data_IF_735888015639
#
_entry.id   IF_735888015639
#
_cell.length_a   1.000
_cell.length_b   1.000
_cell.length_c   1.000
_cell.angle_alpha   90.00
_cell.angle_beta   90.00
_cell.angle_gamma   90.00
#
_symmetry.space_group_name_H-M   'P 1'
#
loop_
_entity.id
_entity.type
_entity.pdbx_description
1 polymer ?
#
# COMPACT_ATOMS: atom_id res chain seq x y z
N UNK A 1 4.54 -4.00 -16.63
CA UNK A 1 4.10 -2.51 -16.98
C UNK A 1 4.13 -2.57 -15.13
N UNK A 2 4.86 -0.74 -15.27
CA UNK A 2 5.37 -0.34 -13.96
C UNK A 2 4.41 0.01 -13.15
N UNK A 3 3.97 -0.21 -12.44
CA UNK A 3 3.72 0.91 -11.17
C UNK A 3 4.27 2.43 -10.57
N UNK A 4 3.25 3.83 -11.39
CA UNK A 4 3.99 4.87 -10.88
C UNK A 4 2.92 5.58 -9.83
N UNK A 5 3.53 5.83 -8.92
CA UNK A 5 2.77 6.52 -7.76
C UNK A 5 2.68 8.28 -7.88
N UNK A 6 2.22 8.74 -7.36
CA UNK A 6 2.59 10.36 -7.12
C UNK A 6 2.91 10.82 -5.90
N UNK A 7 4.06 11.83 -5.57
CA UNK A 7 4.05 11.96 -3.84
C UNK A 7 3.36 12.58 -2.97
N UNK A 8 2.67 13.69 -4.47
CA UNK A 8 1.46 14.67 -3.99
C UNK A 8 0.22 14.31 -4.64
N UNK A 9 -0.88 13.72 -4.52
CA UNK A 9 -1.98 13.32 -4.81
C UNK A 9 -2.94 15.07 -5.32
N UNK A 10 -2.36 15.95 -4.68
CA UNK A 10 -3.27 17.50 -4.58
C UNK A 10 -2.49 17.51 -5.99
N UNK A 11 -1.61 17.74 -6.22
CA UNK A 11 -0.84 17.90 -7.39
C UNK A 11 -1.35 17.14 -8.81
N UNK A 12 -1.53 16.03 -8.44
CA UNK A 12 -1.97 14.95 -9.55
C UNK A 12 -3.44 15.42 -10.30
N UNK A 13 -4.27 15.88 -8.67
CA UNK A 13 -5.62 15.96 -8.75
C UNK A 13 -5.81 17.58 -9.47
N UNK A 14 -4.83 18.05 -9.49
CA UNK A 14 -4.43 19.50 -9.89
C UNK A 14 -4.39 19.50 -11.71
N UNK A 15 -3.68 18.66 -12.08
CA UNK A 15 -2.59 18.50 -13.37
C UNK A 15 -4.12 18.33 -14.02
N UNK A 16 -5.12 17.29 -13.82
CA UNK A 16 -6.48 16.82 -14.44
C UNK A 16 -7.70 17.39 -14.01
N UNK A 17 -7.04 18.37 -13.00
CA UNK A 17 -8.36 19.23 -12.71
C UNK A 17 -10.09 18.73 -11.95
N UNK A 18 -9.41 17.54 -11.16
CA UNK A 18 -10.41 16.58 -10.82
C UNK A 18 -10.62 16.38 -8.99
N UNK A 19 -10.94 17.26 -8.36
CA UNK A 19 -11.02 17.73 -7.04
C UNK A 19 -12.66 16.91 -6.53
N UNK A 20 -13.31 15.54 -7.47
CA UNK A 20 -14.72 15.12 -6.92
C UNK A 20 -14.48 14.50 -5.74
N UNK A 21 -15.66 14.19 -4.94
CA UNK A 21 -15.44 13.73 -3.52
C UNK A 21 -15.23 12.22 -3.51
N UNK A 22 -14.63 11.55 -2.66
CA UNK A 22 -14.13 10.12 -2.81
C UNK A 22 -15.15 9.32 -3.30
N UNK A 23 -16.74 9.51 -3.22
CA UNK A 23 -17.91 8.72 -3.64
C UNK A 23 -18.02 8.93 -4.89
N UNK A 24 -17.79 9.79 -5.76
CA UNK A 24 -17.98 10.26 -7.15
C UNK A 24 -16.62 9.84 -8.44
N UNK A 25 -15.63 9.29 -7.08
CA UNK A 25 -14.65 8.84 -8.10
C UNK A 25 -14.45 7.61 -8.47
N UNK A 26 -14.19 7.18 -9.87
CA UNK A 26 -14.41 6.07 -10.57
C UNK A 26 -12.89 5.03 -10.43
N UNK A 27 -12.16 6.15 -9.30
CA UNK A 27 -10.93 5.54 -10.00
C UNK A 27 -10.18 5.77 -7.95
N UNK A 28 -11.35 5.97 -7.23
CA UNK A 28 -11.11 6.11 -5.85
C UNK A 28 -10.33 4.52 -5.01
N UNK A 29 -10.32 3.82 -5.56
CA UNK A 29 -9.47 2.86 -5.46
C UNK A 29 -7.44 2.59 -5.27
N UNK A 30 -7.88 2.89 -7.09
CA UNK A 30 -6.60 3.52 -7.22
C UNK A 30 -5.62 4.32 -6.48
N UNK A 31 -6.45 5.72 -6.56
CA UNK A 31 -5.94 6.75 -5.60
C UNK A 31 -5.54 6.60 -3.92
N UNK A 32 -6.49 5.85 -3.58
CA UNK A 32 -6.28 5.18 -1.95
C UNK A 32 -5.16 4.42 -1.99
N UNK A 33 -4.86 3.61 -2.73
CA UNK A 33 -3.67 2.64 -3.27
C UNK A 33 -2.55 3.64 -3.10
N UNK A 34 -2.36 4.81 -4.12
CA UNK A 34 -0.87 6.12 -3.98
C UNK A 34 -0.96 6.46 -2.44
N UNK A 35 -2.13 7.26 -2.13
CA UNK A 35 -2.39 7.59 -1.06
C UNK A 35 -1.69 7.34 0.31
N UNK A 36 -1.84 5.69 0.54
CA UNK A 36 -1.10 5.03 1.10
C UNK A 36 0.11 4.35 1.57
N UNK A 37 0.55 4.22 -0.23
CA UNK A 37 2.09 3.95 -0.29
C UNK A 37 3.20 5.14 -0.33
N UNK A 38 2.56 6.16 -0.61
CA UNK A 38 3.45 7.37 -0.14
C UNK A 38 3.61 8.18 0.99
N UNK A 39 1.91 8.01 1.65
CA UNK A 39 2.48 8.46 3.24
C UNK A 39 3.31 7.64 3.89
N UNK A 40 2.93 6.18 3.52
CA UNK A 40 4.12 5.26 4.01
C UNK A 40 5.46 5.17 3.79
N UNK A 41 5.79 6.06 3.00
CA UNK A 41 7.07 5.85 2.66
C UNK A 41 7.53 6.76 3.33
N UNK A 42 6.47 8.51 3.07
CA UNK A 42 6.94 9.86 3.74
C UNK A 42 7.50 9.28 5.36
N UNK A 43 6.28 8.49 6.14
CA UNK A 43 6.42 8.30 7.73
C UNK A 43 8.06 7.37 7.50
N UNK A 44 8.14 6.85 6.89
CA UNK A 44 9.38 5.46 6.88
C UNK A 44 10.84 6.81 6.93
N UNK A 45 10.50 7.54 6.03
CA UNK A 45 11.76 8.33 6.06
C UNK A 45 11.85 9.50 6.80
N UNK A 46 10.87 10.04 7.45
CA UNK A 46 10.21 10.66 8.31
C UNK A 46 11.01 10.63 9.77
N UNK A 47 10.88 9.25 10.17
CA UNK A 47 11.27 8.18 11.30
C UNK A 47 12.35 7.56 11.44
N UNK A 48 13.29 7.60 10.40
CA UNK A 48 14.86 7.32 9.77
C UNK A 48 14.32 5.64 9.85
N UNK A 49 13.29 5.00 9.40
CA UNK A 49 13.21 3.73 9.97
C UNK A 49 13.66 2.92 8.52
N UNK A 50 14.19 1.89 8.73
CA UNK A 50 15.22 1.12 7.68
C UNK A 50 14.69 -0.13 7.46
N UNK A 51 13.87 0.05 5.89
CA UNK A 51 12.64 -0.91 5.62
C UNK A 51 12.84 -0.12 4.18
N UNK A 52 13.05 -1.61 3.56
CA UNK A 52 12.82 -1.57 1.71
C UNK A 52 11.58 -1.80 1.81
N UNK A 53 11.30 -1.12 0.83
CA UNK A 53 9.95 -1.43 0.46
C UNK A 53 10.17 -1.55 -1.37
N UNK A 54 9.15 -2.47 -1.91
CA UNK A 54 9.13 -3.45 -3.01
C UNK A 54 7.57 -3.50 -3.64
N UNK A 55 7.44 -3.71 -4.64
CA UNK A 55 6.41 -4.41 -5.66
C UNK A 55 6.43 -5.78 -5.61
N UNK A 56 5.21 -6.45 -5.65
CA UNK A 56 5.32 -7.92 -5.64
C UNK A 56 4.32 -8.65 -6.55
N UNK A 57 4.70 -9.48 -7.65
CA UNK A 57 4.01 -9.90 -8.69
C UNK A 57 4.76 -10.88 -9.02
N UNK A 58 3.60 -11.74 -9.35
CA UNK A 58 4.64 -13.69 -10.23
C UNK A 58 3.97 -13.71 -11.04
N UNK A 59 4.81 -14.59 -12.45
CA UNK A 59 4.76 -14.28 -13.41
C UNK A 59 3.21 -15.25 -14.05
N UNK A 60 2.47 -15.90 -12.90
CA UNK A 60 1.65 -15.99 -13.01
C UNK A 60 0.06 -15.33 -12.68
N UNK A 61 0.40 -14.22 -12.75
CA UNK A 61 -0.36 -12.74 -12.47
C UNK A 61 -0.56 -12.70 -10.92
N UNK A 62 -0.37 -13.18 -9.95
CA UNK A 62 -0.57 -12.76 -8.72
C UNK A 62 0.20 -11.46 -8.29
N UNK A 63 -0.33 -10.70 -7.81
CA UNK A 63 0.34 -9.41 -7.38
C UNK A 63 -0.38 -8.84 -5.71
N UNK A 64 0.93 -7.96 -4.66
CA UNK A 64 0.46 -7.22 -3.92
C UNK A 64 0.76 -5.85 -3.91
N UNK A 65 -0.23 -5.02 -3.20
CA UNK A 65 0.14 -3.36 -3.51
C UNK A 65 1.37 -3.01 -2.75
N UNK A 66 1.71 -3.56 -1.96
CA UNK A 66 2.99 -3.05 -1.21
C UNK A 66 4.01 -4.34 -0.60
N UNK A 67 5.17 -3.97 -0.44
CA UNK A 67 5.89 -4.89 0.47
C UNK A 67 7.18 -4.37 1.14
N UNK A 68 7.18 -4.42 2.44
CA UNK A 68 8.25 -4.07 3.22
C UNK A 68 8.94 -5.03 3.98
N UNK A 69 10.68 -4.98 3.70
CA UNK A 69 11.46 -6.10 4.27
C UNK A 69 11.92 -5.21 5.43
N UNK A 70 11.92 -5.35 6.42
CA UNK A 70 12.76 -4.92 7.40
C UNK A 70 13.79 -5.95 7.57
N UNK A 71 15.06 -5.90 8.83
CA UNK A 71 15.82 -7.05 9.41
C UNK A 71 15.10 -7.89 9.77
N UNK A 72 14.07 -8.25 10.47
CA UNK A 72 13.17 -9.43 11.22
C UNK A 72 12.27 -9.80 10.26
N UNK A 73 11.98 -9.61 9.60
CA UNK A 73 10.44 -9.57 8.90
C UNK A 73 10.12 -8.70 7.54
N UNK A 74 9.61 -10.03 6.44
CA UNK A 74 9.12 -9.38 5.49
C UNK A 74 7.87 -9.56 5.25
N UNK A 75 7.47 -8.64 5.24
CA UNK A 75 5.65 -8.13 4.92
C UNK A 75 4.87 -7.74 3.88
N UNK A 76 3.99 -8.40 3.39
CA UNK A 76 3.46 -8.14 2.06
C UNK A 76 2.09 -7.27 2.53
N UNK A 77 1.43 -6.40 1.90
CA UNK A 77 -0.03 -5.35 2.28
C UNK A 77 -0.54 -5.48 0.86
N UNK A 78 -1.67 -5.98 1.25
CA UNK A 78 -2.96 -5.58 0.16
C UNK A 78 -3.43 -4.12 0.87
N UNK A 79 -4.24 -3.29 -0.18
CA UNK A 79 -4.50 -2.05 0.10
C UNK A 79 -5.89 -1.99 -0.54
N UNK A 80 -6.43 -1.70 0.39
CA UNK A 80 -8.56 -1.40 -0.25
C UNK A 80 -8.84 -0.28 0.41
N UNK A 81 -10.02 0.07 -0.18
CA UNK A 81 -10.39 1.45 0.12
C UNK A 81 -12.00 0.92 1.02
N UNK A 82 -12.45 -0.37 0.65
CA UNK A 82 -13.71 -0.87 1.70
C UNK A 82 -12.70 -1.90 3.01
N UNK A 83 -14.05 -2.06 3.45
CA UNK A 83 -13.54 -3.00 4.66
C UNK A 83 -13.62 -4.34 4.25
N UNK A 84 -13.55 -5.07 2.98
CA UNK A 84 -13.34 -6.26 2.54
C UNK A 84 -12.13 -7.07 3.20
N UNK A 85 -12.61 -8.26 3.71
CA UNK A 85 -11.55 -8.99 4.43
C UNK A 85 -11.14 -9.84 3.25
N UNK A 86 -9.79 -9.84 3.06
CA UNK A 86 -9.15 -10.47 2.06
C UNK A 86 -7.89 -11.92 3.13
N UNK A 87 -8.35 -12.91 3.07
CA UNK A 87 -7.42 -14.21 3.32
C UNK A 87 -6.09 -13.55 2.71
N UNK A 88 -4.56 -14.10 3.03
CA UNK A 88 -3.47 -14.00 2.50
C UNK A 88 -3.40 -14.81 1.07
N UNK A 89 -2.58 -14.20 0.08
CA UNK A 89 -3.08 -15.25 -1.14
C UNK A 89 -2.29 -16.30 -0.90
N UNK A 90 -2.43 -17.29 -1.46
CA UNK A 90 -2.38 -18.69 -1.80
C UNK A 90 -0.74 -18.96 -2.21
N UNK A 91 -0.46 -17.54 -3.14
CA UNK A 91 1.08 -17.35 -3.87
C UNK A 91 1.89 -16.80 -3.02
N UNK A 92 1.59 -15.86 -2.17
CA UNK A 92 2.88 -14.97 -1.21
C UNK A 92 2.73 -16.08 0.25
N UNK A 93 1.64 -16.71 0.61
CA UNK A 93 2.22 -17.76 1.48
C UNK A 93 2.80 -18.95 1.24
N UNK A 94 3.20 -19.61 0.05
CA UNK A 94 3.49 -20.74 -0.64
C UNK A 94 5.05 -20.27 -0.33
N UNK A 95 5.26 -18.63 -1.54
CA UNK A 95 6.46 -17.97 -1.91
C UNK A 95 7.25 -17.83 -0.61
N UNK A 96 6.59 -17.36 0.60
CA UNK A 96 7.53 -16.92 1.57
C UNK A 96 5.88 -17.32 2.65
N UNK A 97 6.10 -18.51 3.12
CA UNK A 97 6.01 -18.92 4.61
C UNK A 97 5.75 -17.79 5.59
N UNK A 98 6.73 -17.31 5.95
CA UNK A 98 7.48 -17.01 7.34
C UNK A 98 7.34 -15.56 7.38
N UNK A 99 6.20 -15.06 6.18
CA UNK A 99 6.23 -13.35 5.63
C UNK A 99 4.97 -13.52 6.36
N UNK A 100 4.99 -12.02 7.21
CA UNK A 100 3.62 -11.30 7.54
C UNK A 100 2.85 -10.96 6.21
N UNK A 101 1.36 -10.65 6.65
CA UNK A 101 0.57 -10.55 5.69
C UNK A 101 -0.72 -9.58 6.72
N UNK A 102 -1.35 -8.34 5.62
CA UNK A 102 -1.85 -7.39 6.58
C UNK A 102 -2.72 -6.89 5.17
N UNK A 103 -3.87 -6.53 5.76
CA UNK A 103 -4.80 -5.81 4.81
C UNK A 103 -4.76 -4.40 5.34
N UNK A 104 -4.55 -3.35 4.45
CA UNK A 104 -4.58 -1.86 4.53
C UNK A 104 -6.24 -1.39 4.02
N UNK A 105 -6.89 -0.44 5.28
CA UNK A 105 -8.37 0.31 5.16
C UNK A 105 -8.82 0.94 5.48
N UNK A 106 -9.69 1.37 5.47
CA UNK A 106 -10.28 3.04 6.23
C UNK A 106 -10.63 3.02 7.70
N UNK A 107 -10.10 1.60 8.16
CA UNK A 107 -10.18 1.68 9.40
C UNK A 107 -9.11 1.35 10.12
N UNK A 108 -7.69 1.06 9.55
CA UNK A 108 -6.65 0.58 10.12
C UNK A 108 -5.41 1.46 9.57
N UNK A 109 -5.80 2.33 8.03
CA UNK A 109 -4.91 3.08 7.53
C UNK A 109 -4.01 3.94 8.38
N UNK A 110 -4.36 4.39 9.26
CA UNK A 110 -3.48 5.56 10.21
C UNK A 110 -2.96 5.05 10.93
N UNK A 111 -3.00 4.28 11.68
CA UNK A 111 -2.17 3.16 12.13
C UNK A 111 -0.33 2.92 11.30
N UNK A 112 -1.13 2.33 10.08
CA UNK A 112 -0.15 2.13 9.33
C UNK A 112 0.56 3.08 8.38
N UNK A 113 0.62 4.40 8.73
CA UNK A 113 0.88 5.48 7.99
C UNK A 113 1.79 6.72 9.04
N UNK A 114 1.00 6.50 10.57
CA UNK A 114 1.88 7.09 11.56
C UNK A 114 1.43 7.10 12.63
N UNK A 115 1.72 5.75 13.35
CA UNK A 115 2.69 5.15 14.51
C UNK A 115 3.52 4.48 14.02
N UNK A 116 4.81 4.48 15.04
CA UNK A 116 6.39 4.11 14.86
C UNK A 116 6.12 2.64 15.12
N UNK A 117 6.20 1.72 14.21
CA UNK A 117 7.00 -0.23 14.75
C UNK A 117 7.19 -0.02 15.78
N UNK A 118 6.46 -0.84 16.95
CA UNK A 118 7.24 -1.04 18.05
C UNK A 118 8.45 -2.27 18.26
#
# INVERSE_FOLDING_TARGET
MDKIFFWDLGIRNAIIDNFKFPDQLDDVGKLWENFIISERLKFLSNNQERRRSFFWRTYTGAELDYVEESTEQLSGYEIKWSKARNKVPPSWQSAYPDAAFSLVNRENYFDFISVPGK
#
